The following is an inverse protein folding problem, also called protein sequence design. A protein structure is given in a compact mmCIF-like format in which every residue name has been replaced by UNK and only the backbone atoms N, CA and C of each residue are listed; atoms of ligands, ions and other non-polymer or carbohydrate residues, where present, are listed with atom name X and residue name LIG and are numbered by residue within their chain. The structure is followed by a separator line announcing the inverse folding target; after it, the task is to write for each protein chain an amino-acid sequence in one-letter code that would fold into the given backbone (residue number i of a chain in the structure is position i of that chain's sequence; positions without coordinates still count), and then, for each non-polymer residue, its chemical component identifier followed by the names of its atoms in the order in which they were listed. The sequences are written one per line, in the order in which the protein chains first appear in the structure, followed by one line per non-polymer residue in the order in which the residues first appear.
data_IF_221286351389
#
_entry.id   IF_221286351389
#
_cell.length_a   1.000
_cell.length_b   1.000
_cell.length_c   1.000
_cell.angle_alpha   90.00
_cell.angle_beta   90.00
_cell.angle_gamma   90.00
#
_symmetry.space_group_name_H-M   'P 1'
#
loop_
_entity.id
_entity.type
_entity.pdbx_description
1 polymer ?
#
# COMPACT_ATOMS: atom_id res chain seq x y z
N UNK A 1 21.24 13.36 -6.32
CA UNK A 1 19.88 12.46 -6.99
C UNK A 1 19.98 11.20 -5.51
N UNK A 2 18.75 11.04 -5.29
CA UNK A 2 18.79 10.28 -4.39
C UNK A 2 18.75 8.59 -4.81
N UNK A 3 19.94 7.88 -5.16
CA UNK A 3 20.01 6.11 -5.03
C UNK A 3 18.33 6.27 -5.44
N UNK A 4 17.90 5.15 -6.47
CA UNK A 4 16.80 4.76 -6.55
C UNK A 4 16.96 3.66 -5.86
N UNK A 5 16.23 3.06 -4.68
CA UNK A 5 16.21 1.92 -4.07
C UNK A 5 15.90 1.08 -5.10
N UNK A 6 16.24 -0.26 -5.48
CA UNK A 6 15.83 -1.40 -5.68
C UNK A 6 15.74 -2.45 -4.35
N UNK A 7 14.66 -3.48 -4.74
CA UNK A 7 14.80 -4.70 -4.08
C UNK A 7 14.76 -6.04 -4.77
N UNK A 8 15.52 -6.70 -4.29
CA UNK A 8 15.90 -8.04 -4.84
C UNK A 8 14.68 -8.77 -5.19
N UNK A 9 14.36 -9.55 -5.71
CA UNK A 9 13.04 -10.27 -6.24
C UNK A 9 13.31 -12.29 -6.47
N UNK A 10 13.12 -13.04 -5.77
CA UNK A 10 11.82 -12.57 -4.99
C UNK A 10 12.00 -11.80 -3.67
N UNK A 11 11.42 -10.89 -3.23
CA UNK A 11 11.57 -9.85 -1.97
C UNK A 11 10.75 -10.97 -0.61
N UNK A 12 11.11 -11.03 0.28
CA UNK A 12 11.12 -12.04 1.29
C UNK A 12 10.81 -10.68 2.82
N UNK A 13 10.15 -10.53 3.50
CA UNK A 13 9.87 -9.79 4.59
C UNK A 13 9.11 -10.17 5.97
N UNK A 14 9.35 -10.25 6.86
CA UNK A 14 8.47 -10.65 8.56
C UNK A 14 8.55 -9.47 9.37
N UNK A 15 7.14 -9.48 9.23
CA UNK A 15 6.43 -8.07 9.98
C UNK A 15 7.21 -8.05 11.26
N UNK A 16 7.48 -6.90 11.80
CA UNK A 16 8.05 -6.61 12.93
C UNK A 16 7.43 -6.63 14.45
N UNK A 17 5.51 -6.32 13.98
CA UNK A 17 4.74 -6.38 14.91
C UNK A 17 3.45 -6.97 14.16
N UNK A 18 2.51 -7.18 14.99
CA UNK A 18 1.35 -7.73 14.32
C UNK A 18 0.54 -6.87 13.39
N UNK A 19 -0.08 -7.24 12.72
CA UNK A 19 -0.58 -6.63 11.77
C UNK A 19 -2.04 -5.80 12.40
N UNK A 20 -2.19 -4.81 12.81
CA UNK A 20 -3.70 -4.21 13.29
C UNK A 20 -4.33 -3.53 12.59
N UNK A 21 -5.71 -3.45 11.96
CA UNK A 21 -6.54 -2.50 10.97
C UNK A 21 -6.19 -1.17 11.48
N UNK A 22 -5.89 -0.81 9.97
CA UNK A 22 -5.56 0.63 10.09
C UNK A 22 -4.36 0.73 9.31
N UNK A 23 -3.18 -0.01 9.38
CA UNK A 23 -2.19 -0.22 8.44
C UNK A 23 -2.15 -0.66 7.05
N UNK A 24 -0.90 0.10 6.62
CA UNK A 24 -0.93 -0.04 5.07
C UNK A 24 0.29 -0.43 4.52
N UNK A 25 0.18 -1.89 3.35
CA UNK A 25 1.07 -2.53 3.11
C UNK A 25 1.15 -1.52 2.08
N UNK A 26 2.07 -0.59 1.20
CA UNK A 26 2.36 0.02 -0.01
C UNK A 26 3.32 -0.95 -1.16
N UNK A 27 3.12 -1.55 -2.09
CA UNK A 27 4.03 -1.86 -2.66
C UNK A 27 3.96 -0.99 -4.29
N UNK A 28 5.40 -0.72 -4.90
CA UNK A 28 5.28 0.14 -5.63
C UNK A 28 6.36 -0.48 -6.60
N UNK A 29 6.39 -0.37 -8.04
CA UNK A 29 7.68 -1.18 -9.02
C UNK A 29 7.20 -0.99 -10.83
N UNK A 30 7.87 -1.40 -11.20
CA UNK A 30 7.93 -1.13 -12.63
C UNK A 30 7.90 -2.40 -13.50
N UNK A 31 6.67 -2.78 -14.58
CA UNK A 31 7.01 -4.07 -14.86
C UNK A 31 7.86 -3.75 -16.32
N UNK A 32 8.06 -4.96 -17.47
CA UNK A 32 8.58 -4.72 -18.32
C UNK A 32 7.37 -5.46 -19.58
N UNK A 33 7.55 -5.11 -20.62
CA UNK A 33 6.88 -4.96 -22.21
C UNK A 33 6.86 -6.72 -22.16
N UNK A 34 7.96 -7.93 -21.54
CA UNK A 34 7.72 -9.20 -21.29
C UNK A 34 6.63 -9.45 -20.24
N UNK A 35 6.63 -8.64 -19.62
CA UNK A 35 5.74 -9.22 -17.73
C UNK A 35 4.96 -10.29 -18.30
N UNK A 36 4.71 -11.30 -17.56
CA UNK A 36 3.05 -11.68 -17.73
C UNK A 36 2.83 -11.92 -16.37
N UNK A 37 3.17 -12.02 -15.26
CA UNK A 37 2.76 -12.30 -14.02
C UNK A 37 3.48 -11.56 -13.15
N UNK A 38 3.01 -10.61 -11.28
CA UNK A 38 4.05 -10.78 -10.52
C UNK A 38 2.68 -10.93 -9.02
N UNK A 39 3.04 -11.37 -8.32
CA UNK A 39 2.23 -11.63 -6.80
C UNK A 39 2.53 -10.87 -5.99
N UNK A 40 1.79 -10.69 -4.71
CA UNK A 40 2.06 -10.20 -3.40
C UNK A 40 1.30 -10.72 -2.67
N UNK A 41 1.86 -11.43 -1.66
CA UNK A 41 1.37 -12.18 -0.85
C UNK A 41 1.66 -11.62 0.80
N UNK A 42 0.66 -12.03 1.57
CA UNK A 42 0.43 -12.07 3.04
C UNK A 42 0.47 -13.28 3.55
N UNK A 43 2.13 -14.40 4.52
CA UNK A 43 1.85 -15.19 4.70
C UNK A 43 1.80 -15.70 6.44
N UNK A 44 1.51 -16.92 6.56
CA UNK A 44 1.85 -17.43 7.94
C UNK A 44 2.91 -18.03 8.17
N UNK A 45 3.69 -18.17 9.16
CA UNK A 45 4.83 -18.15 9.81
C UNK A 45 6.38 -18.46 9.21
N UNK A 46 6.16 -18.37 7.30
CA UNK A 46 7.13 -18.44 6.45
C UNK A 46 6.87 -17.29 5.59
N UNK A 47 7.52 -16.78 4.71
CA UNK A 47 7.32 -16.23 3.24
C UNK A 47 7.52 -17.26 2.16
N UNK A 48 6.56 -17.94 1.70
CA UNK A 48 6.91 -19.31 0.97
C UNK A 48 5.96 -20.02 0.93
N UNK A 49 5.55 -20.53 -0.20
CA UNK A 49 4.60 -21.70 -0.49
C UNK A 49 4.83 -23.18 0.47
N UNK A 50 5.62 -23.05 1.40
CA UNK A 50 6.20 -24.58 2.12
C UNK A 50 4.49 -25.82 2.66
N UNK A 51 3.42 -24.96 2.75
CA UNK A 51 2.12 -25.78 2.79
C UNK A 51 1.66 -24.44 3.80
N UNK A 52 2.32 -23.15 4.57
CA UNK A 52 1.52 -22.35 5.55
C UNK A 52 0.59 -22.05 4.61
N UNK A 53 -0.83 -21.01 5.47
CA UNK A 53 -1.71 -20.51 4.64
C UNK A 53 -0.76 -19.25 4.74
N UNK A 54 -1.89 -18.81 3.35
CA UNK A 54 -1.23 -17.31 3.13
C UNK A 54 -2.93 -16.39 2.81
N UNK A 55 -3.18 -15.74 3.88
CA UNK A 55 -4.59 -15.29 4.26
C UNK A 55 -5.01 -14.60 2.75
N UNK A 56 -4.44 -13.78 1.94
CA UNK A 56 -4.27 -12.77 0.93
C UNK A 56 -3.13 -13.23 -0.28
N UNK A 57 -3.35 -14.01 -0.68
CA UNK A 57 -2.32 -13.99 -2.70
C UNK A 57 -3.57 -13.09 -3.38
N UNK A 58 -2.48 -12.21 -3.88
CA UNK A 58 -2.50 -11.40 -5.05
C UNK A 58 -1.80 -11.54 -6.33
N UNK A 59 -1.97 -11.99 -7.45
CA UNK A 59 -1.81 -12.41 -8.94
C UNK A 59 -2.28 -11.49 -9.88
N UNK A 60 -1.09 -10.28 -10.14
CA UNK A 60 -1.57 -9.39 -11.15
C UNK A 60 -1.09 -10.39 -12.33
N UNK A 61 -2.00 -10.49 -13.07
CA UNK A 61 -1.88 -11.00 -14.51
C UNK A 61 -1.98 -10.20 -16.09
N UNK A 62 -1.14 -10.44 -16.42
CA UNK A 62 -1.06 -9.66 -17.71
C UNK A 62 -1.38 -9.99 -18.95
N UNK A 63 -1.33 -11.52 -18.92
CA UNK A 63 -1.32 -12.53 -20.14
C UNK A 63 -3.19 -12.70 -20.01
N UNK A 64 -3.77 -12.58 -18.75
CA UNK A 64 -4.78 -12.74 -18.70
C UNK A 64 -5.93 -11.25 -18.80
N UNK A 65 -5.45 -10.00 -18.37
CA UNK A 65 -6.01 -8.95 -17.87
C UNK A 65 -6.38 -8.82 -16.91
N UNK A 66 -6.06 -9.71 -15.95
CA UNK A 66 -7.23 -9.61 -14.42
C UNK A 66 -5.68 -9.38 -13.10
N UNK A 67 -6.51 -9.13 -12.31
CA UNK A 67 -5.86 -9.21 -10.79
C UNK A 67 -6.72 -10.19 -10.56
N UNK A 68 -5.92 -11.15 -9.86
CA UNK A 68 -6.79 -12.59 -8.93
C UNK A 68 -6.71 -12.38 -7.85
N UNK A 69 -7.41 -12.53 -6.77
CA UNK A 69 -7.30 -12.86 -5.45
C UNK A 69 -7.83 -13.61 -4.91
N UNK A 70 -6.95 -14.65 -3.77
CA UNK A 70 -7.48 -15.68 -3.04
C UNK A 70 -6.59 -15.88 -1.57
N UNK A 71 -7.28 -17.11 -1.07
CA UNK A 71 -6.77 -16.95 0.31
C UNK A 71 -6.08 -19.19 0.33
N UNK A 72 -5.57 -19.10 0.73
CA UNK A 72 -4.49 -20.55 0.41
C UNK A 72 -4.91 -20.80 1.94
N UNK A 73 -5.66 -22.14 2.44
CA UNK A 73 -5.62 -22.04 4.24
C UNK A 73 -6.14 -23.69 4.48
N UNK A 74 -5.27 -24.35 5.27
CA UNK A 74 -5.88 -25.86 5.73
C UNK A 74 -5.24 -26.38 4.37
N UNK A 75 -4.35 -26.02 3.72
CA UNK A 75 -3.63 -26.81 2.52
C UNK A 75 -3.83 -26.66 0.90
N UNK A 76 -5.22 -26.12 1.40
CA UNK A 76 -6.58 -25.37 -0.12
C UNK A 76 -6.32 -24.26 -0.62
N UNK A 77 -6.61 -23.92 -1.83
CA UNK A 77 -6.98 -22.85 -2.72
C UNK A 77 -7.89 -22.55 -2.52
N UNK A 78 -8.99 -21.43 -1.55
CA UNK A 78 -10.44 -21.07 -2.03
C UNK A 78 -10.69 -20.60 -3.51
N UNK A 79 -11.94 -19.90 -3.42
CA UNK A 79 -12.17 -19.81 -4.51
C UNK A 79 -11.65 -18.32 -5.51
N UNK A 80 -11.49 -18.42 -6.29
CA UNK A 80 -11.10 -16.73 -6.78
C UNK A 80 -11.84 -15.71 -7.11
N UNK A 81 -11.36 -14.39 -6.04
CA UNK A 81 -12.26 -13.57 -6.94
C UNK A 81 -10.97 -12.24 -7.98
N UNK A 82 -11.62 -12.10 -9.01
CA UNK A 82 -11.08 -11.36 -10.01
C UNK A 82 -11.85 -10.51 -10.63
N UNK A 83 -10.88 -9.66 -10.98
CA UNK A 83 -11.49 -7.68 -11.22
C UNK A 83 -10.27 -7.57 -12.30
N UNK A 84 -10.15 -6.63 -13.65
CA UNK A 84 -9.82 -6.47 -14.71
C UNK A 84 -8.32 -5.98 -13.96
N UNK A 85 -7.24 -5.67 -14.77
CA UNK A 85 -5.79 -5.61 -14.40
C UNK A 85 -5.80 -3.88 -14.98
N UNK A 86 -6.06 -3.18 -14.22
CA UNK A 86 -5.56 -1.48 -14.53
C UNK A 86 -4.02 -1.05 -14.94
N UNK A 87 -3.50 -1.91 -14.62
CA UNK A 87 -1.87 -1.86 -15.20
C UNK A 87 -1.42 -2.21 -16.62
N UNK A 88 -0.52 -1.53 -16.93
CA UNK A 88 -0.13 -1.86 -18.09
C UNK A 88 1.42 -2.44 -18.32
N UNK A 89 2.00 -3.59 -19.11
CA UNK A 89 3.23 -3.84 -19.10
C UNK A 89 4.05 -2.83 -19.37
N UNK A 90 5.08 -3.09 -18.83
CA UNK A 90 5.99 -1.53 -19.50
C UNK A 90 6.38 -0.65 -17.92
N UNK A 91 4.83 -0.31 -17.51
CA UNK A 91 4.81 0.71 -17.03
C UNK A 91 4.51 0.89 -15.47
N UNK A 92 5.23 1.64 -14.89
CA UNK A 92 5.17 1.80 -13.43
C UNK A 92 3.48 1.47 -12.65
N UNK A 93 3.40 0.76 -11.38
CA UNK A 93 2.45 0.25 -10.52
C UNK A 93 2.54 0.58 -9.13
N UNK A 94 1.42 1.38 -8.59
CA UNK A 94 1.08 1.16 -7.54
C UNK A 94 -0.09 0.28 -6.99
N UNK A 95 0.26 -0.52 -5.81
CA UNK A 95 -0.63 -1.44 -5.10
C UNK A 95 -0.19 -0.63 -3.93
N UNK A 96 -1.47 -0.62 -3.09
CA UNK A 96 -1.74 -0.59 -1.58
C UNK A 96 -2.65 -1.30 -0.53
N UNK A 97 -2.56 -2.29 0.14
CA UNK A 97 -3.04 -3.14 0.73
C UNK A 97 -3.66 -2.47 2.50
N UNK A 98 -4.84 -1.97 2.56
CA UNK A 98 -5.34 -1.19 3.71
C UNK A 98 -5.78 -2.71 4.93
N UNK A 99 -5.39 -2.72 6.05
CA UNK A 99 -5.97 -3.50 6.85
C UNK A 99 -7.05 -2.91 7.50
N UNK A 100 -8.42 -3.75 7.19
CA UNK A 100 -9.93 -3.35 8.09
C UNK A 100 -9.66 -4.15 9.48
N UNK A 101 -10.89 -3.94 10.21
CA UNK A 101 -11.69 -4.72 10.83
C UNK A 101 -12.03 -6.51 10.24
N UNK A 102 -12.24 -6.44 9.29
CA UNK A 102 -13.34 -7.27 8.50
C UNK A 102 -12.97 -7.31 7.42
N UNK A 103 -12.20 -6.78 6.28
CA UNK A 103 -11.47 -6.83 4.60
C UNK A 103 -10.03 -6.30 4.77
N UNK A 104 -9.52 -6.23 4.01
CA UNK A 104 -8.44 -5.60 2.76
C UNK A 104 -9.43 -4.50 2.10
N UNK A 105 -8.79 -3.37 2.04
CA UNK A 105 -9.17 -2.24 1.09
C UNK A 105 -8.16 -2.53 0.57
N UNK A 106 -8.38 -2.92 -1.11
CA UNK A 106 -7.30 -2.70 -2.02
C UNK A 106 -7.41 -1.25 -2.98
N UNK A 107 -6.49 -0.83 -3.32
CA UNK A 107 -6.24 0.32 -4.38
C UNK A 107 -5.16 0.43 -5.08
N UNK A 108 -5.42 0.48 -6.55
CA UNK A 108 -4.44 0.59 -7.58
C UNK A 108 -4.50 2.12 -7.95
N UNK A 109 -2.83 2.56 -8.03
CA UNK A 109 -2.79 3.75 -8.35
C UNK A 109 -3.62 4.43 -8.15
N UNK A 110 -3.46 4.58 -6.72
CA UNK A 110 -4.27 5.43 -5.73
C UNK A 110 -5.94 5.44 -5.72
N UNK A 111 -6.35 4.49 -6.70
CA UNK A 111 -7.83 4.24 -6.43
C UNK A 111 -8.58 3.05 -5.92
N UNK A 112 -9.65 3.54 -6.12
CA UNK A 112 -10.27 1.92 -4.83
C UNK A 112 -10.36 1.17 -5.82
N UNK A 113 -10.04 0.14 -5.50
CA UNK A 113 -9.74 -1.24 -6.91
C UNK A 113 -11.12 -2.56 -6.03
N UNK A 114 -10.72 -2.98 -5.10
CA UNK A 114 -11.65 -3.76 -4.23
C UNK A 114 -11.64 -4.35 -2.99
N UNK A 115 -12.37 -4.40 -1.59
CA UNK A 115 -12.56 -4.91 -0.93
C UNK A 115 -12.44 -6.29 -0.70
N UNK A 116 -11.50 -7.01 -0.21
CA UNK A 116 -11.36 -8.46 -0.10
C UNK A 116 -11.65 -8.93 1.47
N UNK A 117 -12.98 -9.43 1.64
CA UNK A 117 -13.23 -10.22 2.86
C UNK A 117 -11.91 -10.73 3.80
N UNK A 118 -12.10 -10.78 5.20
CA UNK A 118 -11.13 -11.67 5.35
C UNK A 118 -11.54 -13.25 5.71
N UNK A 119 -10.86 -14.00 4.90
CA UNK A 119 -11.04 -15.72 4.88
C UNK A 119 -10.79 -16.43 5.96
N UNK A 120 -9.68 -16.18 6.85
CA UNK A 120 -8.91 -16.68 7.89
C UNK A 120 -8.26 -15.47 8.77
N UNK A 121 -8.20 -15.42 9.76
CA UNK A 121 -8.01 -13.95 10.70
C UNK A 121 -6.75 -13.07 10.14
N UNK A 122 -6.37 -12.13 10.42
CA UNK A 122 -5.97 -10.94 10.18
C UNK A 122 -4.55 -11.20 11.26
N UNK A 123 -4.83 -11.80 12.26
CA UNK A 123 -3.98 -11.93 13.32
C UNK A 123 -2.71 -13.08 12.54
N UNK A 124 -3.10 -13.75 11.85
CA UNK A 124 -2.12 -15.09 11.07
C UNK A 124 -1.12 -14.54 9.71
N UNK A 125 -1.32 -13.05 10.22
CA UNK A 125 -0.39 -12.83 8.53
C UNK A 125 1.11 -12.25 9.33
N UNK A 126 1.86 -13.16 9.43
CA UNK A 126 3.41 -12.51 9.93
C UNK A 126 4.48 -12.29 8.68
N UNK A 127 4.16 -12.66 7.80
CA UNK A 127 5.05 -11.77 6.51
C UNK A 127 4.33 -11.66 5.29
N UNK A 128 5.46 -11.33 4.52
CA UNK A 128 5.06 -10.75 3.22
C UNK A 128 6.05 -11.07 1.98
N UNK A 129 5.58 -11.56 0.65
CA UNK A 129 6.33 -11.82 -0.43
C UNK A 129 5.78 -11.10 -1.62
N UNK A 130 6.90 -11.08 -2.43
CA UNK A 130 6.81 -10.52 -3.25
C UNK A 130 7.86 -10.96 -4.68
N UNK A 131 6.85 -11.23 -5.14
CA UNK A 131 8.03 -12.27 -6.43
C UNK A 131 6.87 -12.14 -8.22
N UNK A 132 7.80 -12.46 -9.15
CA UNK A 132 7.71 -12.24 -10.28
C UNK A 132 8.19 -11.30 -11.08
N UNK A 133 7.61 -10.78 -12.59
CA UNK A 133 7.94 -10.37 -13.55
C UNK A 133 7.64 -8.97 -13.35
N UNK A 134 8.33 -8.47 -12.11
CA UNK A 134 8.50 -6.61 -11.80
C UNK A 134 10.15 -6.28 -11.35
N UNK A 135 10.12 -4.96 -11.41
CA UNK A 135 11.15 -4.03 -10.92
C UNK A 135 10.79 -3.67 -9.74
N UNK A 136 10.99 -3.76 -8.54
CA UNK A 136 10.27 -3.71 -6.91
C UNK A 136 11.54 -2.09 -6.35
N UNK A 137 10.59 -1.22 -6.48
CA UNK A 137 11.07 0.02 -5.95
C UNK A 137 10.48 1.04 -4.62
N UNK A 138 9.81 0.44 -4.60
CA UNK A 138 9.12 0.82 -2.87
C UNK A 138 8.16 -0.51 -2.71
N UNK A 139 8.67 -0.35 -1.21
CA UNK A 139 7.70 -2.02 0.12
C UNK A 139 7.80 -0.71 0.99
N UNK A 140 6.56 -0.50 1.65
CA UNK A 140 6.64 0.50 3.28
C UNK A 140 5.25 -0.20 3.70
N UNK A 141 5.39 -0.90 5.11
CA UNK A 141 4.56 -1.38 5.31
C UNK A 141 4.41 -0.06 7.16
N UNK A 142 3.28 0.36 7.10
CA UNK A 142 2.56 0.84 8.57
C UNK A 142 1.31 1.63 8.05
N UNK A 143 1.79 2.95 9.35
CA UNK A 143 0.13 3.67 8.96
C UNK A 143 -0.28 3.06 10.33
N UNK A 144 -1.87 3.84 10.53
CA UNK A 144 -2.84 3.53 11.43
C UNK A 144 -3.95 4.32 10.95
N UNK A 145 -5.03 4.09 11.89
CA UNK A 145 -6.52 5.18 11.97
C UNK A 145 -5.78 6.94 12.27
N UNK A 146 -5.90 7.66 11.60
CA UNK A 146 -5.38 8.81 12.01
C UNK A 146 -6.59 9.82 12.05
N UNK A 147 -6.99 10.42 13.41
CA UNK A 147 -8.15 10.79 13.60
C UNK A 147 -8.25 12.26 12.42
N UNK A 148 -8.47 12.37 12.42
CA UNK A 148 -8.76 14.21 11.53
C UNK A 148 -10.02 14.94 12.16
N UNK A 149 -9.83 16.39 13.24
CA UNK A 149 -8.00 16.85 13.27
C UNK A 149 -6.88 15.91 13.72
N UNK A 150 -5.89 16.16 13.46
CA UNK A 150 -4.48 15.21 13.93
C UNK A 150 -4.16 17.06 14.21
N UNK A 151 -3.36 16.02 15.43
CA UNK A 151 -2.26 16.99 16.37
C UNK A 151 -1.43 16.28 16.54
N UNK A 152 0.17 16.19 16.49
CA UNK A 152 1.02 15.64 17.23
C UNK A 152 2.50 16.14 17.05
N UNK A 153 3.03 15.99 18.19
CA UNK A 153 4.72 16.92 18.11
C UNK A 153 5.80 15.72 16.81
N UNK A 154 6.41 15.93 16.81
CA UNK A 154 7.77 16.06 15.66
C UNK A 154 8.74 15.36 16.41
N UNK A 155 9.36 14.33 17.53
CA UNK A 155 9.46 13.93 18.49
C UNK A 155 11.23 14.48 18.11
N UNK A 156 11.51 14.65 17.05
CA UNK A 156 13.14 14.94 16.86
C UNK A 156 13.58 15.73 16.17
N UNK A 157 12.32 16.81 16.37
CA UNK A 157 11.67 17.56 15.00
C UNK A 157 12.12 17.85 13.53
N UNK A 158 11.81 18.58 12.57
CA UNK A 158 11.78 18.25 11.08
C UNK A 158 13.36 18.94 10.81
N UNK A 159 14.35 19.11 10.99
CA UNK A 159 15.21 19.71 10.58
C UNK A 159 16.19 19.65 9.58
N UNK A 160 17.41 20.29 8.59
CA UNK A 160 17.37 20.13 7.95
C UNK A 160 17.66 18.77 7.10
N UNK A 161 17.64 18.71 5.84
CA UNK A 161 17.54 17.67 5.16
C UNK A 161 16.77 16.22 5.61
N UNK A 162 15.83 16.37 6.84
CA UNK A 162 14.77 15.28 6.92
C UNK A 162 13.27 15.58 6.12
N UNK A 163 13.05 14.55 5.72
CA UNK A 163 11.39 14.75 5.10
C UNK A 163 10.71 14.11 5.53
N UNK A 164 9.13 15.12 5.82
CA UNK A 164 7.60 14.36 6.28
C UNK A 164 6.91 13.93 5.11
N UNK A 165 6.91 12.54 5.31
CA UNK A 165 5.88 11.99 4.48
C UNK A 165 4.25 12.00 5.05
N UNK A 166 3.25 11.76 4.55
CA UNK A 166 2.36 12.34 4.75
C UNK A 166 1.65 11.05 3.48
N UNK A 167 0.64 10.52 4.22
CA UNK A 167 -0.43 9.75 2.76
C UNK A 167 -1.72 10.01 3.37
N UNK A 168 -2.43 10.82 2.77
CA UNK A 168 -3.82 10.72 2.98
C UNK A 168 -4.92 10.83 1.96
N UNK A 169 -5.84 10.83 1.67
CA UNK A 169 -6.78 10.38 0.40
C UNK A 169 -8.17 11.53 1.30
N UNK A 170 -7.95 13.12 0.21
CA UNK A 170 -8.81 14.11 0.30
C UNK A 170 -10.31 13.62 0.07
N UNK A 171 -11.16 13.96 1.04
CA UNK A 171 -12.58 13.21 0.94
C UNK A 171 -13.59 13.77 -0.52
N UNK A 172 -13.85 13.14 -1.00
CA UNK A 172 -14.79 12.77 -1.99
C UNK A 172 -15.43 14.56 -2.63
N UNK A 173 -16.00 14.73 -1.93
CA UNK A 173 -16.70 16.38 -1.29
C UNK A 173 -15.77 17.35 -0.94
N UNK A 174 -14.23 17.03 -0.08
CA UNK A 174 -13.89 18.41 0.12
C UNK A 174 -13.74 19.14 -0.74
N UNK A 175 -13.67 20.71 0.00
CA UNK A 175 -12.91 21.76 -0.66
C UNK A 175 -11.80 22.09 -0.67
N UNK A 176 -11.28 21.94 0.71
CA UNK A 176 -10.01 21.49 1.00
C UNK A 176 -9.51 20.82 2.03
N UNK A 177 -8.58 20.99 2.44
CA UNK A 177 -7.70 20.30 3.30
C UNK A 177 -6.81 21.44 3.86
N UNK A 178 -5.90 21.38 4.99
CA UNK A 178 -4.95 21.73 5.72
C UNK A 178 -3.72 21.06 6.03
N UNK A 179 -2.61 21.25 6.23
CA UNK A 179 -1.16 20.47 6.93
C UNK A 179 -0.68 21.84 7.33
N UNK A 180 -0.19 22.17 8.96
CA UNK A 180 0.36 23.09 9.28
C UNK A 180 2.07 22.22 9.61
N UNK A 181 2.89 22.86 9.41
CA UNK A 181 4.02 22.59 10.02
C UNK A 181 4.58 23.77 11.46
N UNK A 182 4.26 23.66 12.63
CA UNK A 182 4.85 24.40 13.69
C UNK A 182 5.87 24.39 14.30
N UNK A 183 6.24 25.56 14.40
CA UNK A 183 7.06 25.86 15.83
C UNK A 183 6.72 25.42 17.30
N UNK A 184 7.48 25.49 18.01
CA UNK A 184 6.95 25.40 19.40
C UNK A 184 6.27 26.51 20.16
N UNK A 185 6.65 27.62 19.52
CA UNK A 185 5.80 28.75 20.19
C UNK A 185 4.74 28.97 19.22
N UNK A 186 4.42 28.16 18.41
CA UNK A 186 2.87 28.13 17.82
C UNK A 186 2.72 29.08 16.72
N UNK A 187 4.05 29.16 15.97
CA UNK A 187 4.34 29.82 14.75
C UNK A 187 4.36 28.63 13.58
N UNK A 188 3.73 28.99 12.54
CA UNK A 188 3.31 28.41 11.41
C UNK A 188 4.38 28.77 10.63
N UNK A 189 5.79 27.64 10.20
CA UNK A 189 6.67 27.44 9.54
C UNK A 189 6.26 27.66 7.87
N UNK A 190 5.23 26.66 7.60
CA UNK A 190 4.63 26.23 6.92
C UNK A 190 3.13 25.85 6.52
N UNK A 191 2.21 26.71 6.05
CA UNK A 191 0.99 26.49 6.12
C UNK A 191 0.89 26.02 4.39
N UNK A 192 0.03 24.30 4.36
CA UNK A 192 0.07 23.64 3.08
C UNK A 192 -1.45 23.41 2.97
N UNK A 193 -2.46 24.00 2.30
CA UNK A 193 -3.68 24.31 2.04
C UNK A 193 -4.00 24.36 0.73
N UNK A 194 -4.17 23.16 0.14
CA UNK A 194 -4.83 22.87 -1.47
C UNK A 194 -6.65 22.93 -0.99
N UNK A 195 -6.77 23.83 -2.29
CA UNK A 195 -8.62 24.42 -2.27
C UNK A 195 -8.83 23.95 -3.70
N UNK A 196 -9.56 22.79 -3.50
CA UNK A 196 -9.92 21.86 -4.63
C UNK A 196 -11.15 23.21 -5.16
N UNK A 197 -12.12 23.94 -4.59
CA UNK A 197 -12.98 25.26 -5.07
C UNK A 197 -12.35 26.58 -5.71
N UNK A 198 -10.93 26.36 -5.76
CA UNK A 198 -10.47 27.79 -6.07
C UNK A 198 -9.28 27.56 -7.52
N UNK A 199 -9.93 26.37 -8.03
CA UNK A 199 -8.79 26.56 -9.50
C UNK A 199 -8.36 27.30 -10.34
N UNK A 200 -7.47 28.10 -9.54
CA UNK A 200 -6.83 28.90 -11.09
C UNK A 200 -6.97 28.34 -12.00
N UNK A 201 -7.48 28.55 -13.34
CA UNK A 201 -7.62 27.64 -14.74
C UNK A 201 -5.98 28.85 -15.33
N UNK A 202 -5.17 27.06 -14.98
CA UNK A 202 -3.54 27.83 -16.15
C UNK A 202 -4.33 26.95 -17.81
N UNK A 203 -4.59 28.11 -18.31
CA UNK A 203 -4.96 27.87 -19.34
C UNK A 203 -2.95 28.08 -20.03
#
# INVERSE_FOLDING_TARGET
MAEQKSYLIPYRSQLQEKIEPGQTLIVKGTTVDASERFTINFHSKTPDFSGNDVPLHISVRFDEGKIVMNTFSNGEWGKEEKKGNPFKKGEPFDIRLRAHDDHFQITCDQKEFKDYEYRVPLSSITHISIDGDLYLTDVHWGGKYYPVPYESGISQGLGTNKSLLIYGTPEKKAKSFLINLLKRNGDIALHFNPRFNEKVGHT
#
